data_IF_431500756587
#
_entry.id   IF_431500756587
#
_cell.length_a   1.000
_cell.length_b   1.000
_cell.length_c   1.000
_cell.angle_alpha   90.00
_cell.angle_beta   90.00
_cell.angle_gamma   90.00
#
_symmetry.space_group_name_H-M   'P 1'
#
loop_
_entity.id
_entity.type
_entity.pdbx_description
1 polymer ?
#
# COMPACT_ATOMS: atom_id res chain seq x y z
N UNK A 1 -17.42 0.56 11.42
CA UNK A 1 -16.03 1.40 10.82
C UNK A 1 -15.48 2.08 11.37
N UNK A 2 -14.86 2.57 12.29
CA UNK A 2 -13.89 3.74 12.72
C UNK A 2 -14.27 4.98 11.75
N UNK A 3 -13.80 5.96 11.67
CA UNK A 3 -13.58 7.04 10.57
C UNK A 3 -11.37 6.77 10.44
N UNK A 4 -11.09 6.35 11.99
CA UNK A 4 -9.57 6.38 11.13
C UNK A 4 -9.62 4.81 10.73
N UNK A 5 -10.01 3.95 11.03
CA UNK A 5 -9.42 3.10 10.35
C UNK A 5 -10.26 2.56 8.84
N UNK A 6 -10.92 3.54 8.11
CA UNK A 6 -11.54 3.85 6.92
C UNK A 6 -10.60 4.60 6.50
N UNK A 7 -9.75 5.42 7.03
CA UNK A 7 -8.62 6.08 6.53
C UNK A 7 -7.51 5.41 5.95
N UNK A 8 -7.23 4.54 7.20
CA UNK A 8 -6.16 3.50 6.83
C UNK A 8 -6.42 2.46 6.14
N UNK A 9 -7.28 2.05 5.89
CA UNK A 9 -8.08 1.03 4.71
C UNK A 9 -7.67 1.55 3.69
N UNK A 10 -7.99 2.83 3.66
CA UNK A 10 -7.85 4.04 2.11
C UNK A 10 -6.82 3.63 1.64
N UNK A 11 -5.65 4.66 2.41
CA UNK A 11 -4.40 4.79 2.16
C UNK A 11 -3.57 3.61 1.79
N UNK A 12 -4.33 1.90 2.11
CA UNK A 12 -3.27 0.66 2.22
C UNK A 12 -3.94 0.62 0.79
N UNK A 13 -5.14 0.62 0.22
CA UNK A 13 -5.60 0.49 -1.03
C UNK A 13 -4.92 1.09 -2.29
N UNK A 14 -4.33 2.28 -1.97
CA UNK A 14 -3.62 3.65 -2.62
C UNK A 14 -2.02 2.65 -3.05
N UNK A 15 -1.63 2.25 -1.98
CA UNK A 15 -0.21 1.60 -1.03
C UNK A 15 -0.45 0.56 -2.39
N UNK A 16 -1.60 -0.72 -2.36
CA UNK A 16 -1.67 -1.69 -2.84
C UNK A 16 -1.35 -1.43 -4.87
N UNK A 17 -1.94 -0.33 -5.14
CA UNK A 17 -2.28 -0.10 -6.23
C UNK A 17 -0.79 0.33 -6.65
N UNK A 18 -0.31 1.13 -5.86
CA UNK A 18 1.27 1.91 -6.59
C UNK A 18 2.49 0.56 -6.67
N UNK A 19 2.41 -0.63 -5.68
CA UNK A 19 3.12 -1.94 -5.67
C UNK A 19 2.50 -2.41 -7.01
N UNK A 20 1.45 -2.78 -7.31
CA UNK A 20 0.93 -3.49 -8.72
C UNK A 20 1.29 -3.00 -9.86
N UNK A 21 1.34 -1.52 -9.88
CA UNK A 21 1.90 -0.75 -11.05
C UNK A 21 3.59 -0.95 -11.32
N UNK A 22 4.13 -0.69 -9.98
CA UNK A 22 5.78 -1.12 -10.39
C UNK A 22 5.88 -2.43 -10.53
N UNK A 23 5.49 -3.39 -9.80
CA UNK A 23 5.26 -5.00 -10.53
C UNK A 23 5.44 -4.62 -12.12
N UNK A 24 4.44 -4.56 -12.80
CA UNK A 24 4.23 -4.09 -14.53
C UNK A 24 5.28 -3.48 -15.35
N UNK A 25 5.25 -2.40 -14.35
CA UNK A 25 6.47 -1.40 -15.16
C UNK A 25 8.05 -2.37 -14.95
N UNK A 26 8.34 -3.15 -13.72
CA UNK A 26 9.67 -3.86 -13.33
C UNK A 26 9.87 -4.82 -14.45
N UNK A 27 8.10 -5.50 -14.52
CA UNK A 27 8.38 -7.07 -15.08
C UNK A 27 8.29 -7.13 -16.30
N UNK A 28 7.47 -6.15 -17.00
CA UNK A 28 7.29 -6.38 -18.44
C UNK A 28 7.15 -4.59 -19.07
N UNK A 29 7.61 -3.92 -18.71
CA UNK A 29 7.74 -2.57 -19.07
C UNK A 29 9.26 -2.05 -19.01
N UNK A 30 9.12 -0.60 -19.35
CA UNK A 30 10.28 0.27 -19.52
C UNK A 30 10.08 1.19 -18.39
N UNK A 31 10.49 1.44 -17.28
CA UNK A 31 9.93 1.97 -16.17
C UNK A 31 10.13 3.31 -16.56
N UNK A 32 9.12 4.72 -16.42
CA UNK A 32 9.05 5.60 -16.73
C UNK A 32 9.61 6.59 -15.75
N UNK A 33 10.08 6.24 -14.78
CA UNK A 33 10.67 7.16 -13.72
C UNK A 33 12.21 6.59 -14.11
N UNK A 34 12.54 5.25 -14.38
CA UNK A 34 13.64 4.59 -14.44
C UNK A 34 13.92 3.68 -13.12
N UNK A 35 14.54 2.65 -12.99
CA UNK A 35 14.09 0.99 -12.76
C UNK A 35 14.31 1.41 -10.96
N UNK A 36 15.47 2.44 -11.26
CA UNK A 36 15.76 2.31 -9.28
C UNK A 36 14.44 3.21 -8.23
N UNK A 37 13.86 4.33 -8.72
CA UNK A 37 12.62 4.96 -8.14
C UNK A 37 11.61 4.30 -8.21
N UNK A 38 11.39 3.25 -9.08
CA UNK A 38 10.34 2.09 -9.33
C UNK A 38 10.69 1.40 -8.26
N UNK A 39 11.88 0.51 -7.97
CA UNK A 39 11.75 -0.38 -7.14
C UNK A 39 11.88 0.46 -5.64
N UNK A 40 12.48 1.36 -5.49
CA UNK A 40 12.25 2.27 -4.32
C UNK A 40 10.33 2.30 -3.90
N UNK A 41 9.63 2.69 -4.76
CA UNK A 41 8.34 2.90 -4.89
C UNK A 41 7.75 0.92 -4.32
N UNK A 42 8.39 0.23 -4.95
CA UNK A 42 7.72 -1.34 -4.68
C UNK A 42 8.28 -1.18 -3.43
N UNK A 43 9.11 -1.52 -2.99
CA UNK A 43 9.94 -1.53 -2.04
C UNK A 43 9.50 -1.19 -0.46
N UNK A 44 9.03 0.17 -0.61
CA UNK A 44 8.49 1.40 0.01
C UNK A 44 6.74 0.70 0.37
N UNK A 45 6.16 0.68 -0.21
CA UNK A 45 4.70 0.00 -0.91
C UNK A 45 4.05 -0.81 -0.42
N UNK A 46 4.69 -2.50 -0.87
CA UNK A 46 4.60 -3.59 0.32
C UNK A 46 4.44 -3.59 1.88
N UNK A 47 5.61 -3.13 2.04
CA UNK A 47 5.23 -2.86 3.72
C UNK A 47 4.61 -1.87 3.91
N UNK A 48 4.30 -0.63 3.68
CA UNK A 48 3.30 0.67 4.04
C UNK A 48 1.60 -0.70 3.61
N UNK A 49 1.24 -0.81 2.47
CA UNK A 49 0.65 -1.74 2.54
C UNK A 49 -0.19 -2.71 3.61
N UNK A 50 1.17 -3.07 3.84
CA UNK A 50 0.69 -4.43 5.20
C UNK A 50 0.51 -4.44 6.56
N UNK A 51 1.09 -3.18 6.88
CA UNK A 51 1.28 -2.41 7.88
C UNK A 51 0.47 -1.84 7.92
N UNK A 52 -0.36 -0.34 7.01
CA UNK A 52 -1.15 0.07 7.22
C UNK A 52 -3.09 -0.63 7.20
N UNK A 53 -2.74 -1.71 6.92
CA UNK A 53 -4.11 -2.82 6.59
C UNK A 53 -3.69 -3.52 7.92
N UNK A 54 -3.01 -3.96 8.34
CA UNK A 54 -2.80 -4.35 9.73
C UNK A 54 -2.94 -3.42 10.75
N UNK A 55 -2.81 -2.54 11.00
CA UNK A 55 -3.23 -0.88 11.77
C UNK A 55 -5.07 -0.68 11.62
N UNK A 56 -5.27 -0.89 10.64
CA UNK A 56 -6.95 -0.56 10.16
C UNK A 56 -7.48 -1.57 10.45
N UNK A 57 -7.23 -3.08 10.48
CA UNK A 57 -7.92 -4.02 11.26
C UNK A 57 -7.68 -4.42 12.97
N UNK A 58 -6.47 -3.74 13.18
CA UNK A 58 -6.03 -3.68 14.97
C UNK A 58 -7.38 -2.40 15.24
N UNK A 59 -7.35 -1.46 15.02
CA UNK A 59 -7.90 -0.60 15.28
C UNK A 59 -9.57 -0.56 14.93
N UNK A 60 -10.11 -1.16 13.93
CA UNK A 60 -11.52 -1.63 13.87
C UNK A 60 -12.12 -2.92 15.04
N UNK A 61 -10.95 -3.79 15.03
CA UNK A 61 -11.10 -4.74 16.40
C UNK A 61 -11.45 -4.39 17.49
N UNK A 62 -10.28 -2.92 17.88
CA UNK A 62 -10.50 -2.53 19.36
C UNK A 62 -11.77 -1.27 19.60
N UNK A 63 -12.85 -1.08 18.60
CA UNK A 63 -13.56 -0.04 18.46
C UNK A 63 -14.87 -0.91 18.19
N UNK A 64 -15.04 -2.12 17.84
CA UNK A 64 -16.14 -3.17 17.73
C UNK A 64 -16.80 -3.87 19.12
N UNK A 65 -15.89 -2.77 20.19
CA UNK A 65 -16.99 -3.24 21.68
C UNK A 65 -17.92 -2.92 21.72
#
# INVERSE_FOLDING_TARGET
>A
MTPKSGILISVSCIAAIAAVGSVFELSYGEPKFGNLPTMLILAASVPACGFLFWAAVKDTRANQK
#
